data_IF_838111736875
#
_entry.id   IF_838111736875
#
_cell.length_a   1.000
_cell.length_b   1.000
_cell.length_c   1.000
_cell.angle_alpha   90.00
_cell.angle_beta   90.00
_cell.angle_gamma   90.00
#
_symmetry.space_group_name_H-M   'P 1'
#
loop_
_entity.id
_entity.type
_entity.pdbx_description
1 polymer ?
#
# COMPACT_ATOMS: atom_id res chain seq x y z
N UNK A 1 -19.65 -0.51 -14.32
CA UNK A 1 -20.59 -1.00 -13.39
C UNK A 1 -19.93 -0.53 -11.69
N UNK A 2 -20.94 -0.28 -10.64
CA UNK A 2 -20.54 -0.48 -9.56
C UNK A 2 -21.64 -1.11 -8.70
N UNK A 3 -21.18 -2.22 -8.09
CA UNK A 3 -21.99 -3.59 -7.83
C UNK A 3 -21.71 -4.11 -6.00
N UNK A 4 -22.39 -4.24 -5.32
CA UNK A 4 -22.36 -4.76 -3.77
C UNK A 4 -21.36 -6.22 -4.14
N UNK A 5 -20.63 -6.42 -3.48
CA UNK A 5 -19.69 -7.52 -3.49
C UNK A 5 -19.99 -8.77 -2.72
N UNK A 6 -21.63 -8.93 -1.61
CA UNK A 6 -22.42 -10.08 -1.37
C UNK A 6 -23.13 -10.54 -2.04
N UNK A 7 -23.66 -10.48 -3.23
CA UNK A 7 -24.37 -11.01 -3.74
C UNK A 7 -23.54 -12.27 -5.36
N UNK A 8 -23.82 -13.29 -5.50
CA UNK A 8 -23.01 -13.35 -6.29
C UNK A 8 -23.57 -13.48 -7.98
N UNK A 9 -25.11 -13.15 -8.05
CA UNK A 9 -25.51 -12.42 -9.22
C UNK A 9 -24.68 -11.37 -9.93
N UNK A 10 -24.12 -10.65 -8.80
CA UNK A 10 -23.29 -9.14 -8.89
C UNK A 10 -21.98 -9.36 -9.90
N UNK A 11 -21.50 -10.81 -9.87
CA UNK A 11 -20.64 -11.33 -10.64
C UNK A 11 -20.89 -12.13 -11.63
N UNK A 12 -21.88 -12.06 -12.37
CA UNK A 12 -22.63 -12.74 -13.56
C UNK A 12 -22.87 -12.28 -14.92
N UNK A 13 -22.97 -12.02 -15.82
CA UNK A 13 -23.31 -11.49 -17.17
C UNK A 13 -22.92 -10.59 -17.62
N UNK A 14 -21.46 -10.65 -17.18
CA UNK A 14 -20.50 -9.48 -17.83
C UNK A 14 -19.06 -9.66 -18.04
N UNK A 15 -18.93 -9.07 -19.42
CA UNK A 15 -17.72 -8.74 -19.69
C UNK A 15 -17.16 -7.43 -19.75
N UNK A 16 -15.87 -7.17 -18.97
CA UNK A 16 -15.30 -6.49 -18.89
C UNK A 16 -13.94 -6.28 -18.89
N UNK A 17 -13.37 -5.08 -19.31
CA UNK A 17 -11.54 -4.78 -18.81
C UNK A 17 -10.67 -5.38 -17.33
N UNK A 18 -11.80 -4.45 -16.76
CA UNK A 18 -10.81 -4.29 -15.33
C UNK A 18 -11.82 -3.96 -14.18
N UNK A 19 -11.49 -5.67 -13.46
CA UNK A 19 -11.84 -5.58 -12.22
C UNK A 19 -11.72 -5.02 -10.94
N UNK A 20 -12.34 -3.93 -10.66
CA UNK A 20 -12.24 -3.21 -9.52
C UNK A 20 -12.57 -3.98 -7.92
N UNK A 21 -12.02 -4.00 -6.98
CA UNK A 21 -12.29 -4.53 -5.53
C UNK A 21 -11.92 -3.42 -4.59
N UNK A 22 -13.02 -2.96 -3.88
CA UNK A 22 -12.42 -1.38 -3.20
C UNK A 22 -13.13 -2.45 -1.51
N UNK A 23 -12.64 -2.41 -1.14
CA UNK A 23 -12.57 -2.45 0.32
C UNK A 23 -12.03 -4.10 0.87
N UNK A 24 -11.59 -4.41 0.24
CA UNK A 24 -11.81 -6.34 -0.40
C UNK A 24 -11.70 -7.03 1.40
N UNK A 25 -10.90 -6.73 2.13
CA UNK A 25 -10.86 -7.01 3.36
C UNK A 25 -12.30 -7.10 4.15
N UNK A 26 -13.26 -6.28 3.77
CA UNK A 26 -14.75 -6.33 4.22
C UNK A 26 -15.34 -7.08 3.70
N UNK A 27 -15.37 -7.86 1.85
CA UNK A 27 -15.92 -9.12 1.57
C UNK A 27 -16.19 -10.21 2.22
N UNK A 28 -17.27 -11.03 2.20
CA UNK A 28 -17.27 -12.30 2.74
C UNK A 28 -16.00 -13.03 1.45
N UNK A 29 -15.73 -14.43 2.16
CA UNK A 29 -14.41 -15.05 1.84
C UNK A 29 -15.01 -15.65 0.71
N UNK A 30 -16.05 -16.17 1.06
CA UNK A 30 -16.75 -17.42 -0.14
C UNK A 30 -18.37 -16.47 -0.31
N UNK A 31 -18.71 -16.28 -1.59
CA UNK A 31 -19.99 -15.37 -2.09
C UNK A 31 -21.10 -16.51 -2.63
N UNK A 32 -21.85 -16.92 -1.57
CA UNK A 32 -22.74 -17.84 -1.69
C UNK A 32 -22.56 -19.49 -1.68
N UNK A 33 -21.49 -19.55 -1.37
CA UNK A 33 -20.92 -21.00 -1.64
C UNK A 33 -20.32 -21.18 -3.60
N UNK A 34 -19.95 -20.21 -4.15
CA UNK A 34 -19.55 -20.47 -5.14
C UNK A 34 -18.01 -19.82 -5.38
N UNK A 35 -17.53 -19.13 -4.18
CA UNK A 35 -15.68 -19.06 -4.31
C UNK A 35 -15.58 -17.58 -4.21
N UNK A 36 -14.26 -17.28 -3.95
CA UNK A 36 -14.23 -16.14 -3.25
C UNK A 36 -14.99 -14.97 -4.12
N UNK A 37 -14.63 -13.47 -3.71
CA UNK A 37 -15.15 -12.42 -4.49
C UNK A 37 -13.80 -11.94 -6.03
N UNK A 38 -12.73 -12.18 -5.52
CA UNK A 38 -11.73 -12.14 -6.68
C UNK A 38 -11.70 -13.09 -7.77
N UNK A 39 -12.20 -14.64 -7.39
CA UNK A 39 -11.92 -15.56 -8.46
C UNK A 39 -13.30 -15.48 -9.31
N UNK A 40 -14.27 -15.32 -8.39
CA UNK A 40 -15.64 -14.55 -9.67
C UNK A 40 -15.49 -13.36 -10.04
N UNK A 41 -14.82 -12.58 -9.77
CA UNK A 41 -14.88 -11.00 -10.51
C UNK A 41 -13.73 -11.41 -11.53
N UNK A 42 -12.86 -12.16 -11.34
CA UNK A 42 -11.67 -12.16 -12.47
C UNK A 42 -12.44 -12.71 -13.48
N UNK A 43 -13.17 -13.71 -13.43
CA UNK A 43 -13.81 -14.40 -14.14
C UNK A 43 -14.12 -13.58 -15.75
N UNK A 44 -14.65 -12.63 -14.55
CA UNK A 44 -15.63 -11.23 -15.74
C UNK A 44 -14.57 -10.69 -16.96
N UNK A 45 -13.04 -10.73 -16.56
CA UNK A 45 -11.80 -10.05 -17.36
C UNK A 45 -11.52 -11.13 -18.47
N UNK A 46 -11.19 -12.26 -18.15
CA UNK A 46 -10.70 -13.73 -19.24
C UNK A 46 -10.44 -13.57 -20.75
N UNK A 47 -11.96 -12.93 -20.67
CA UNK A 47 -12.10 -12.43 -22.21
C UNK A 47 -11.61 -11.17 -22.94
N UNK A 48 -10.65 -9.92 -21.80
CA UNK A 48 -10.84 -8.86 -22.23
C UNK A 48 -8.91 -8.75 -22.77
N UNK A 49 -8.61 -8.53 -23.72
CA UNK A 49 -7.37 -8.39 -24.47
C UNK A 49 -6.46 -7.81 -23.58
N UNK A 50 -6.85 -7.08 -22.46
CA UNK A 50 -5.91 -5.87 -21.79
C UNK A 50 -6.60 -6.02 -20.42
N UNK A 51 -6.39 -7.61 -19.61
CA UNK A 51 -7.23 -7.87 -18.44
C UNK A 51 -6.60 -7.35 -17.03
N UNK A 52 -7.39 -6.52 -16.70
CA UNK A 52 -6.92 -5.87 -15.12
C UNK A 52 -7.53 -5.82 -13.63
N UNK A 53 -6.81 -6.64 -12.74
CA UNK A 53 -7.58 -7.00 -11.52
C UNK A 53 -7.04 -6.03 -10.36
N UNK A 54 -7.24 -5.01 -9.59
CA UNK A 54 -7.50 -3.80 -8.54
C UNK A 54 -7.94 -4.69 -7.36
N UNK A 55 -6.93 -4.46 -6.50
CA UNK A 55 -7.50 -4.64 -4.94
C UNK A 55 -7.46 -4.09 -4.29
N UNK A 56 -8.05 -3.05 -3.54
CA UNK A 56 -7.68 -2.00 -2.74
C UNK A 56 -8.32 -2.74 -1.18
N UNK A 57 -7.90 -2.48 0.02
CA UNK A 57 -8.31 -2.37 1.29
C UNK A 57 -7.16 -1.75 2.08
N UNK A 58 -7.58 -1.35 3.30
CA UNK A 58 -7.11 -1.62 4.38
C UNK A 58 -6.89 -2.83 5.03
N UNK A 59 -6.00 -3.31 6.17
CA UNK A 59 -5.42 -4.47 6.48
C UNK A 59 -6.72 -4.83 8.00
N UNK A 60 -7.77 -5.98 8.11
CA UNK A 60 -8.11 -6.18 9.14
C UNK A 60 -7.46 -6.77 10.22
N UNK A 61 -7.38 -8.33 9.94
CA UNK A 61 -6.86 -9.03 10.95
C UNK A 61 -5.61 -9.91 10.74
N UNK A 62 -4.38 -9.41 10.92
CA UNK A 62 -3.25 -10.43 10.37
C UNK A 62 -3.51 -11.76 10.21
N UNK A 63 -2.81 -12.42 8.80
CA UNK A 63 -3.00 -13.78 8.47
C UNK A 63 -4.37 -14.21 7.95
N UNK A 64 -4.82 -13.75 8.16
CA UNK A 64 -6.70 -14.34 7.71
C UNK A 64 -6.96 -13.29 6.69
N UNK A 65 -6.58 -12.15 6.84
CA UNK A 65 -7.11 -10.56 5.57
C UNK A 65 -6.74 -11.57 4.66
N UNK A 66 -8.54 -11.08 3.63
CA UNK A 66 -8.07 -11.27 2.11
C UNK A 66 -6.87 -10.09 1.34
N UNK A 67 -7.07 -9.11 1.61
CA UNK A 67 -6.00 -8.18 1.00
C UNK A 67 -4.34 -8.43 1.22
N UNK A 68 -4.26 -9.17 2.36
CA UNK A 68 -2.42 -9.76 2.88
C UNK A 68 -2.75 -10.89 1.94
N UNK A 69 -3.51 -11.69 1.98
CA UNK A 69 -3.35 -12.80 1.00
C UNK A 69 -3.34 -12.36 -0.05
N UNK A 70 -4.08 -11.52 -1.30
CA UNK A 70 -3.62 -11.22 -2.41
C UNK A 70 -2.30 -10.20 -2.51
N UNK A 71 -2.00 -9.51 -1.48
CA UNK A 71 -0.57 -9.29 -1.17
C UNK A 71 0.59 -9.99 -1.43
N UNK A 72 0.59 -11.00 -0.73
CA UNK A 72 1.09 -11.99 -0.43
C UNK A 72 1.67 -12.84 -1.49
N UNK A 73 0.65 -12.76 -2.67
CA UNK A 73 0.10 -13.51 -4.29
C UNK A 73 1.12 -12.65 -5.04
N UNK A 74 1.56 -11.40 -5.13
CA UNK A 74 2.24 -10.63 -5.59
C UNK A 74 3.81 -10.59 -5.35
N UNK A 75 4.78 -11.25 -6.40
CA UNK A 75 6.36 -11.12 -6.10
C UNK A 75 7.00 -10.02 -5.20
N UNK A 76 6.11 -8.48 -5.59
CA UNK A 76 7.11 -7.47 -5.95
C UNK A 76 5.90 -7.03 -4.56
N UNK A 77 6.43 -6.41 -3.52
CA UNK A 77 5.69 -5.76 -2.39
C UNK A 77 6.12 -4.26 -2.41
N UNK A 78 5.57 -3.11 -2.68
CA UNK A 78 6.30 -1.94 -3.19
C UNK A 78 6.40 -0.74 -1.79
N UNK A 79 6.99 -0.10 -0.85
CA UNK A 79 6.90 0.89 -0.15
C UNK A 79 7.56 1.68 -0.89
N UNK A 80 6.63 3.21 -0.22
CA UNK A 80 6.76 4.42 -0.67
C UNK A 80 7.84 4.89 0.42
N UNK A 81 8.91 5.48 -0.15
CA UNK A 81 10.39 5.64 0.02
C UNK A 81 10.35 7.04 -0.07
N UNK A 82 11.02 8.07 0.79
CA UNK A 82 10.98 9.23 0.91
C UNK A 82 12.53 10.03 1.24
N UNK A 83 13.02 10.74 1.01
CA UNK A 83 14.72 11.33 1.22
C UNK A 83 13.86 11.94 2.45
N UNK A 84 14.88 11.83 3.60
CA UNK A 84 15.10 12.53 5.02
C UNK A 84 15.79 13.98 4.58
N UNK A 85 14.81 15.34 4.82
CA UNK A 85 15.32 16.35 4.49
C UNK A 85 16.64 17.02 5.01
N UNK A 86 17.46 15.94 6.20
CA UNK A 86 18.09 16.74 6.84
C UNK A 86 19.76 16.00 6.05
N UNK A 87 19.82 14.44 5.98
CA UNK A 87 20.74 13.80 5.59
C UNK A 87 20.48 12.87 3.80
N UNK A 88 19.94 12.94 3.37
CA UNK A 88 19.21 13.22 2.53
C UNK A 88 19.41 11.23 2.14
N UNK A 89 19.09 10.42 3.11
CA UNK A 89 18.60 9.25 3.21
C UNK A 89 17.26 9.08 2.90
N UNK A 90 17.07 7.85 1.96
CA UNK A 90 15.87 7.33 1.50
C UNK A 90 15.33 6.28 2.28
N UNK A 91 14.33 6.81 3.23
CA UNK A 91 13.59 5.66 3.70
C UNK A 91 11.77 5.38 3.58
N UNK A 92 11.68 4.32 3.98
CA UNK A 92 9.92 4.74 4.07
C UNK A 92 9.70 4.74 5.98
N UNK A 93 8.69 5.99 5.82
CA UNK A 93 8.16 6.14 7.11
C UNK A 93 7.55 4.66 7.81
N UNK A 94 7.90 4.40 9.09
CA UNK A 94 7.49 3.42 9.71
C UNK A 94 6.89 3.86 11.26
N UNK A 95 5.95 3.35 11.52
CA UNK A 95 5.64 3.98 13.21
C UNK A 95 6.82 3.64 14.13
N UNK A 96 7.51 2.59 14.55
CA UNK A 96 8.35 2.47 15.63
C UNK A 96 7.64 3.15 16.65
N UNK A 97 8.03 1.56 17.60
CA UNK A 97 7.32 1.33 18.99
C UNK A 97 8.46 2.19 19.92
N UNK A 98 8.31 1.34 21.30
CA UNK A 98 8.98 1.86 22.13
C UNK A 98 10.99 1.01 22.06
N UNK A 99 11.05 0.15 21.44
CA UNK A 99 11.81 -0.66 21.34
C UNK A 99 12.68 0.02 20.22
N UNK A 100 12.15 0.01 19.20
CA UNK A 100 12.66 0.75 17.75
C UNK A 100 13.22 2.05 17.73
N UNK A 101 14.54 2.37 17.76
CA UNK A 101 15.30 3.24 17.63
C UNK A 101 14.67 4.51 16.75
N UNK A 102 14.06 4.48 15.91
CA UNK A 102 13.60 5.36 14.94
C UNK A 102 12.32 5.41 14.86
N UNK A 103 11.56 5.76 13.91
CA UNK A 103 10.23 6.04 13.35
C UNK A 103 9.49 7.56 13.92
N UNK A 104 7.84 7.38 14.28
CA UNK A 104 7.37 8.09 14.77
C UNK A 104 7.42 8.27 16.58
N UNK A 105 8.21 8.92 17.37
CA UNK A 105 8.50 9.41 18.91
C UNK A 105 7.75 11.07 18.95
N UNK A 106 7.15 10.42 20.15
CA UNK A 106 6.45 11.62 21.40
C UNK A 106 6.45 11.52 22.85
N UNK A 107 6.60 12.73 23.24
CA UNK A 107 6.95 12.33 24.79
C UNK A 107 5.35 11.73 25.25
N UNK A 108 5.06 10.98 26.07
CA UNK A 108 4.13 10.54 26.99
C UNK A 108 3.30 11.74 27.26
N UNK A 109 2.11 11.38 27.17
CA UNK A 109 0.89 12.44 27.62
C UNK A 109 0.91 14.06 26.98
N UNK A 110 1.94 13.80 25.86
CA UNK A 110 1.84 15.21 25.17
C UNK A 110 1.88 14.57 23.07
N UNK A 111 1.16 14.30 22.77
CA UNK A 111 1.29 13.70 21.32
C UNK A 111 1.58 15.08 20.36
N UNK A 112 1.49 16.33 20.99
CA UNK A 112 1.88 17.64 19.79
C UNK A 112 3.28 17.48 19.87
N UNK A 113 3.95 17.17 20.69
CA UNK A 113 5.55 16.51 20.39
C UNK A 113 5.61 16.07 19.33
N UNK A 114 5.04 14.62 19.08
CA UNK A 114 5.29 13.89 17.77
C UNK A 114 6.53 14.88 16.82
N UNK A 115 7.56 13.94 16.49
CA UNK A 115 8.30 13.84 15.26
C UNK A 115 8.54 12.51 14.79
N UNK A 116 9.57 12.58 13.73
CA UNK A 116 9.99 11.01 13.16
C UNK A 116 11.44 11.29 13.00
N UNK A 117 12.25 9.95 13.76
CA UNK A 117 13.35 10.08 13.69
C UNK A 117 13.86 8.77 12.83
N UNK A 118 14.47 9.45 12.03
CA UNK A 118 15.23 9.01 10.75
C UNK A 118 16.48 8.11 11.50
N UNK A 119 16.21 6.75 9.99
CA UNK A 119 16.30 5.51 10.77
C UNK A 119 18.24 5.32 10.60
N UNK A 120 18.80 6.56 9.34
CA UNK A 120 19.61 6.21 9.13
C UNK A 120 21.01 7.03 10.17
N UNK A 121 20.91 8.61 10.36
CA UNK A 121 21.73 9.40 10.80
C UNK A 121 20.63 10.17 12.04
N UNK A 122 19.29 9.33 12.78
CA UNK A 122 19.09 9.74 13.89
C UNK A 122 18.43 11.50 13.68
N UNK A 123 18.63 11.88 12.31
CA UNK A 123 17.73 13.09 12.18
C UNK A 123 16.13 12.88 12.65
N UNK A 124 15.94 14.57 13.47
CA UNK A 124 14.70 14.61 13.86
C UNK A 124 13.95 15.62 12.23
N UNK A 125 13.10 14.71 12.11
CA UNK A 125 11.81 15.52 10.62
C UNK A 125 10.97 15.37 11.77
N UNK A 126 9.98 16.79 10.59
CA UNK A 126 8.36 17.43 10.94
C UNK A 126 7.72 17.11 9.95
N UNK A 127 6.02 17.06 10.34
CA UNK A 127 6.24 16.48 9.20
C UNK A 127 5.83 17.57 7.97
N UNK A 128 5.48 18.64 8.52
CA UNK A 128 5.84 19.73 7.11
C UNK A 128 7.19 19.87 6.56
N UNK A 129 8.01 18.98 6.81
CA UNK A 129 9.26 19.25 6.48
C UNK A 129 9.75 18.15 4.62
N UNK A 130 8.78 17.38 4.97
CA UNK A 130 8.67 16.21 4.05
C UNK A 130 8.23 16.56 2.73
N UNK A 131 9.17 15.94 1.80
CA UNK A 131 8.85 16.43 0.35
C UNK A 131 9.08 15.14 -0.49
N UNK A 132 7.97 15.09 -1.15
CA UNK A 132 7.40 13.52 -1.65
C UNK A 132 7.95 13.79 -3.62
N UNK A 133 8.80 14.64 -3.81
CA UNK A 133 8.56 15.55 -5.16
C UNK A 133 9.66 14.58 -5.78
N UNK A 134 10.70 14.21 -4.95
CA UNK A 134 11.81 12.45 -5.60
C UNK A 134 11.23 11.64 -5.29
N UNK A 135 9.92 11.03 -3.95
CA UNK A 135 10.11 10.10 -3.65
C UNK A 135 9.13 8.89 -5.18
N UNK A 136 9.64 7.84 -4.53
CA UNK A 136 8.92 6.33 -4.89
C UNK A 136 8.65 5.36 -4.59
N UNK A 137 8.21 4.38 -5.45
CA UNK A 137 8.15 3.05 -4.62
C UNK A 137 8.65 2.02 -5.14
N UNK A 138 9.34 1.39 -3.62
CA UNK A 138 10.62 0.31 -4.03
C UNK A 138 10.19 -0.72 -3.47
N UNK A 139 10.53 -2.00 -4.11
CA UNK A 139 10.66 -3.33 -3.54
C UNK A 139 11.64 -3.83 -2.95
N UNK A 140 11.99 -3.75 -1.58
CA UNK A 140 12.76 -3.96 -0.60
C UNK A 140 13.53 -5.83 -1.32
N UNK A 141 12.61 -6.53 -1.94
CA UNK A 141 13.46 -8.08 -2.06
C UNK A 141 13.67 -8.35 -3.30
N UNK A 142 13.06 -7.45 -4.67
CA UNK A 142 13.77 -7.23 -5.83
C UNK A 142 14.37 -6.32 -6.41
N UNK A 143 14.28 -4.96 -5.76
CA UNK A 143 15.09 -3.46 -6.20
C UNK A 143 14.31 -3.02 -6.91
N UNK A 144 13.25 -3.39 -7.44
CA UNK A 144 12.86 -2.65 -8.83
C UNK A 144 12.24 -1.37 -7.82
N UNK A 145 11.87 -0.46 -8.55
CA UNK A 145 10.81 1.08 -8.32
C UNK A 145 10.27 1.74 -9.65
N UNK A 146 9.57 2.57 -9.33
CA UNK A 146 8.65 3.18 -10.24
C UNK A 146 8.05 4.62 -8.99
N UNK A 147 8.07 5.39 -10.04
CA UNK A 147 7.95 7.10 -8.93
C UNK A 147 6.14 7.20 -9.46
N UNK A 148 6.02 6.82 -10.66
CA UNK A 148 4.36 6.95 -11.30
C UNK A 148 3.21 5.92 -11.57
N UNK A 149 3.70 4.61 -11.24
CA UNK A 149 3.40 3.21 -11.90
C UNK A 149 3.48 2.85 -13.54
N UNK A 150 4.24 3.79 -14.44
CA UNK A 150 4.28 4.05 -15.54
C UNK A 150 5.63 3.63 -15.93
N UNK A 151 6.41 4.15 -15.54
CA UNK A 151 7.80 3.56 -16.07
C UNK A 151 8.46 3.20 -14.85
N UNK A 152 9.22 2.03 -15.35
CA UNK A 152 9.68 1.12 -13.95
C UNK A 152 11.37 1.00 -14.12
N UNK A 153 11.59 0.71 -13.19
CA UNK A 153 13.75 0.68 -13.37
C UNK A 153 13.91 -0.90 -12.41
N UNK A 154 14.81 -1.07 -13.13
CA UNK A 154 16.15 -2.12 -11.81
C UNK A 154 16.53 -1.40 -11.00
N UNK A 155 17.32 -2.14 -10.09
CA UNK A 155 17.89 -1.77 -8.96
C UNK A 155 18.99 -0.90 -9.61
N UNK A 156 19.53 -1.42 -10.70
CA UNK A 156 20.38 -0.51 -11.24
C UNK A 156 20.16 0.54 -12.00
N UNK A 157 19.23 1.18 -11.76
CA UNK A 157 18.23 2.22 -12.56
C UNK A 157 17.92 2.39 -13.91
N UNK A 158 18.45 0.97 -14.28
CA UNK A 158 18.33 0.78 -16.22
C UNK A 158 15.86 0.45 -16.10
N UNK A 159 15.81 1.50 -17.21
CA UNK A 159 14.02 0.81 -17.44
C UNK A 159 14.18 -0.71 -18.26
N UNK A 160 12.86 -0.90 -17.32
CA UNK A 160 12.66 -2.23 -17.39
C UNK A 160 11.02 -2.18 -18.17
N UNK A 161 10.19 -3.58 -18.24
CA UNK A 161 9.22 -3.81 -18.38
C UNK A 161 8.27 -4.19 -17.48
N UNK A 162 7.03 -3.24 -17.27
CA UNK A 162 5.92 -3.25 -16.10
C UNK A 162 5.85 -4.46 -15.93
N UNK A 163 6.08 -4.88 -14.34
CA UNK A 163 6.02 -6.34 -13.39
C UNK A 163 4.32 -6.22 -13.95
N UNK A 164 3.45 -7.57 -13.93
CA UNK A 164 2.61 -8.69 -14.64
C UNK A 164 1.61 -8.13 -13.51
N UNK A 165 1.98 -8.03 -11.73
CA UNK A 165 1.85 -8.10 -10.54
C UNK A 165 2.37 -7.34 -9.33
N UNK A 166 2.13 -6.70 -9.10
CA UNK A 166 2.28 -5.55 -7.83
C UNK A 166 1.59 -5.35 -6.69
N UNK A 167 2.16 -5.03 -5.41
CA UNK A 167 1.29 -4.68 -4.28
C UNK A 167 1.84 -3.57 -3.85
N UNK A 168 1.26 -2.13 -3.80
CA UNK A 168 1.82 -0.79 -3.59
C UNK A 168 1.23 -0.68 -1.85
N UNK A 169 1.82 -0.35 -1.05
CA UNK A 169 2.19 0.03 0.70
C UNK A 169 2.49 1.14 1.06
N UNK A 170 0.96 1.71 1.40
CA UNK A 170 1.42 2.89 2.04
C UNK A 170 0.00 3.57 3.08
N UNK A 171 0.67 4.02 4.23
CA UNK A 171 -0.13 4.36 5.60
C UNK A 171 -0.29 5.19 5.81
N UNK A 172 -1.10 5.89 6.76
CA UNK A 172 -1.59 7.30 7.04
C UNK A 172 -0.48 8.21 7.30
N UNK A 173 0.62 8.13 7.81
CA UNK A 173 1.88 8.97 8.18
C UNK A 173 1.93 9.60 6.83
N UNK A 174 1.68 9.35 5.62
CA UNK A 174 1.82 10.14 4.01
C UNK A 174 0.36 11.10 3.92
N UNK A 175 -0.28 10.87 5.01
CA UNK A 175 -0.79 11.48 4.41
C UNK A 175 -0.92 12.71 4.07
N UNK A 176 -1.62 13.55 3.45
CA UNK A 176 -1.88 15.24 3.65
C UNK A 176 -3.33 15.35 4.39
N UNK A 177 -4.48 14.87 4.73
CA UNK A 177 -5.59 15.00 5.48
C UNK A 177 -5.64 14.64 6.35
N UNK A 178 -4.32 14.28 7.31
CA UNK A 178 -4.16 13.78 8.46
C UNK A 178 -2.82 14.38 9.47
N UNK A 179 -2.66 14.52 10.74
CA UNK A 179 -1.11 14.78 11.05
C UNK A 179 -0.81 13.74 11.96
N UNK A 180 0.94 13.46 12.49
CA UNK A 180 1.62 12.85 12.92
C UNK A 180 0.65 12.91 14.19
N UNK A 181 0.25 14.35 15.30
CA UNK A 181 -0.38 14.31 16.21
C UNK A 181 -1.58 13.58 16.26
N UNK A 182 -2.42 13.45 15.21
CA UNK A 182 -3.76 12.65 15.20
C UNK A 182 -3.59 10.83 14.93
N UNK A 183 -2.33 10.77 14.43
CA UNK A 183 -2.25 9.47 14.60
C UNK A 183 -1.79 8.85 16.02
N UNK A 184 -1.15 9.73 16.65
CA UNK A 184 -0.81 9.54 18.01
C UNK A 184 -1.92 9.46 18.92
N UNK A 185 -2.47 10.34 18.67
CA UNK A 185 -3.70 10.69 19.33
C UNK A 185 -4.87 9.22 19.61
N UNK A 186 -5.12 8.57 18.05
CA UNK A 186 -5.48 7.67 18.10
C UNK A 186 -4.98 6.42 18.45
N UNK A 187 -3.66 6.59 18.64
CA UNK A 187 -2.60 5.16 19.74
C UNK A 187 -3.22 4.89 20.77
#
# INVERSE_FOLDING_TARGET
WCLGGKAAKNYREKSVDVAGYDELAAFDEDIEQEGSPTFLGDKRIEGSVWPKSIRGSTPKVRGTCQIERAASESPHFMRFHVACPHCGEEQYLKFGDKETPFGLKWTPDDPSSVFYLCEHNACVIRQQELDFTDARYICEKTGIWTRDGILWFSSSGEEIEPPDSVTFHIWTAYSPFTTWVQIVKDW
#
